data_IF_425347553479
#
_entry.id   IF_425347553479
#
_cell.length_a   1.000
_cell.length_b   1.000
_cell.length_c   1.000
_cell.angle_alpha   90.00
_cell.angle_beta   90.00
_cell.angle_gamma   90.00
#
_symmetry.space_group_name_H-M   'P 1'
#
loop_
_entity.id
_entity.type
_entity.pdbx_description
1 polymer ?
#
# COMPACT_ATOMS: atom_id res chain seq x y z
N UNK A 1 27.56 -76.59 -41.30
CA UNK A 1 28.39 -75.73 -42.20
C UNK A 1 27.26 -75.45 -43.54
N UNK A 2 27.98 -74.01 -43.96
CA UNK A 2 26.66 -73.28 -45.47
C UNK A 2 25.35 -72.76 -44.78
N UNK A 3 25.49 -72.02 -44.19
CA UNK A 3 25.22 -70.24 -44.26
C UNK A 3 24.68 -69.93 -45.95
N UNK A 4 23.30 -69.93 -45.13
CA UNK A 4 22.01 -69.20 -45.73
C UNK A 4 22.25 -67.66 -46.36
N UNK A 5 22.46 -67.31 -47.78
CA UNK A 5 22.99 -66.20 -47.76
C UNK A 5 21.90 -64.96 -47.93
N UNK A 6 22.60 -63.95 -47.14
CA UNK A 6 21.44 -62.57 -46.80
C UNK A 6 20.88 -61.75 -48.08
N UNK A 7 19.83 -61.91 -48.57
CA UNK A 7 19.53 -60.89 -49.37
C UNK A 7 19.48 -59.24 -49.08
N UNK A 8 21.04 -58.82 -48.99
CA UNK A 8 20.43 -57.25 -49.00
C UNK A 8 19.46 -56.25 -50.02
N UNK A 9 18.63 -56.67 -49.72
CA UNK A 9 17.46 -55.37 -49.53
C UNK A 9 18.01 -53.76 -49.71
N UNK A 10 18.62 -53.26 -50.47
CA UNK A 10 19.31 -52.42 -50.71
C UNK A 10 18.37 -51.01 -50.71
N UNK A 11 17.50 -50.54 -49.63
CA UNK A 11 16.47 -49.66 -49.91
C UNK A 11 17.34 -48.27 -49.89
N UNK A 12 16.69 -47.48 -51.00
CA UNK A 12 17.43 -46.45 -51.52
C UNK A 12 17.14 -45.28 -50.39
N UNK A 13 18.21 -45.35 -49.45
CA UNK A 13 18.15 -43.40 -48.53
C UNK A 13 18.14 -42.54 -49.43
N UNK A 14 16.84 -42.82 -50.19
CA UNK A 14 16.55 -41.22 -50.72
C UNK A 14 16.77 -39.84 -49.54
N UNK A 15 17.74 -39.13 -49.75
CA UNK A 15 17.67 -38.36 -48.77
C UNK A 15 16.92 -37.68 -49.46
N UNK A 16 15.63 -36.58 -48.97
CA UNK A 16 15.25 -35.40 -49.79
C UNK A 16 15.83 -34.96 -50.55
N UNK A 17 15.60 -33.97 -51.34
CA UNK A 17 16.03 -33.06 -51.62
C UNK A 17 15.98 -31.84 -50.90
N UNK A 18 17.46 -30.86 -49.77
CA UNK A 18 16.79 -29.72 -49.18
C UNK A 18 15.67 -29.36 -49.60
N UNK A 19 14.54 -29.11 -48.05
CA UNK A 19 13.73 -28.59 -47.99
C UNK A 19 13.93 -26.94 -48.35
N UNK A 20 13.39 -26.33 -49.35
CA UNK A 20 14.18 -24.92 -49.85
C UNK A 20 13.13 -23.77 -49.03
N UNK A 21 13.63 -22.80 -48.54
CA UNK A 21 12.94 -21.58 -47.61
C UNK A 21 11.63 -21.45 -48.36
N UNK A 22 11.64 -21.66 -49.60
CA UNK A 22 10.27 -20.98 -50.77
C UNK A 22 9.16 -22.21 -50.42
N UNK A 23 9.81 -23.16 -50.19
CA UNK A 23 8.80 -24.59 -50.66
C UNK A 23 8.17 -24.33 -48.87
N UNK A 24 8.93 -24.43 -47.99
CA UNK A 24 8.24 -24.47 -46.54
C UNK A 24 7.53 -23.29 -46.20
N UNK A 25 7.53 -21.89 -46.74
CA UNK A 25 6.70 -21.09 -46.75
C UNK A 25 5.48 -21.32 -47.65
N UNK A 26 5.59 -21.65 -49.15
CA UNK A 26 4.23 -21.69 -49.60
C UNK A 26 3.33 -23.36 -49.08
N UNK A 27 4.27 -24.21 -48.03
CA UNK A 27 3.20 -25.06 -47.69
C UNK A 27 2.61 -24.32 -46.03
N UNK A 28 3.11 -23.26 -45.91
CA UNK A 28 2.20 -22.91 -44.41
C UNK A 28 1.42 -21.50 -45.10
N UNK A 29 0.84 -21.30 -46.29
CA UNK A 29 -0.78 -20.87 -46.57
C UNK A 29 -0.31 -19.15 -45.66
N UNK A 30 0.58 -18.29 -45.75
CA UNK A 30 0.54 -17.24 -45.39
C UNK A 30 0.17 -17.04 -43.80
N UNK A 31 0.67 -18.22 -43.21
CA UNK A 31 1.00 -18.45 -41.76
C UNK A 31 2.46 -17.81 -41.16
N UNK A 32 3.56 -18.50 -42.55
CA UNK A 32 4.98 -17.95 -42.16
C UNK A 32 4.69 -16.28 -42.16
N UNK A 33 4.43 -15.31 -43.12
CA UNK A 33 3.61 -13.96 -42.59
C UNK A 33 3.16 -13.58 -41.77
N UNK A 34 1.68 -13.99 -41.09
CA UNK A 34 1.48 -13.62 -40.19
C UNK A 34 2.58 -13.65 -38.77
N UNK A 35 3.36 -14.67 -38.80
CA UNK A 35 4.66 -15.04 -37.67
C UNK A 35 5.66 -13.89 -37.89
N UNK A 36 6.02 -13.69 -39.01
CA UNK A 36 6.76 -12.68 -39.46
C UNK A 36 6.31 -11.45 -39.05
N UNK A 37 5.24 -10.64 -39.32
CA UNK A 37 4.04 -9.45 -39.03
C UNK A 37 4.71 -9.18 -37.48
N UNK A 38 4.12 -10.25 -36.15
CA UNK A 38 4.14 -10.35 -35.01
C UNK A 38 5.77 -10.10 -34.19
N UNK A 39 6.73 -10.86 -35.11
CA UNK A 39 8.11 -10.17 -34.12
C UNK A 39 8.24 -8.91 -34.01
N UNK A 40 7.68 -8.05 -34.90
CA UNK A 40 8.36 -6.90 -34.51
C UNK A 40 7.41 -5.97 -33.30
N UNK A 41 6.04 -6.06 -33.25
CA UNK A 41 5.43 -5.65 -32.01
C UNK A 41 5.71 -6.34 -31.08
N UNK A 42 5.63 -7.62 -30.87
CA UNK A 42 6.72 -8.46 -30.01
C UNK A 42 8.08 -8.00 -29.09
N UNK A 43 8.87 -7.81 -29.91
CA UNK A 43 9.86 -7.26 -29.76
C UNK A 43 10.17 -5.92 -29.01
N UNK A 44 8.98 -4.72 -29.54
CA UNK A 44 8.64 -3.51 -29.02
C UNK A 44 8.36 -3.46 -28.10
N UNK A 45 7.55 -4.66 -27.60
CA UNK A 45 6.49 -4.81 -26.19
C UNK A 45 7.97 -5.72 -25.66
N UNK A 46 8.62 -6.37 -25.53
CA UNK A 46 9.54 -6.62 -24.91
C UNK A 46 10.08 -5.81 -24.04
N UNK A 47 10.94 -4.73 -25.34
CA UNK A 47 11.70 -3.71 -24.90
C UNK A 47 11.21 -2.83 -23.90
N UNK A 48 10.08 -2.01 -24.09
CA UNK A 48 9.19 -1.42 -23.14
C UNK A 48 8.75 -2.02 -22.10
N UNK A 49 8.74 -3.36 -21.66
CA UNK A 49 8.24 -3.76 -20.24
C UNK A 49 9.34 -4.23 -19.63
N UNK A 50 10.37 -4.45 -20.45
CA UNK A 50 11.83 -4.61 -19.80
C UNK A 50 12.78 -3.36 -19.08
N UNK A 51 12.46 -2.39 -19.85
CA UNK A 51 13.21 -1.27 -19.40
C UNK A 51 12.58 -0.38 -17.81
N UNK A 52 13.19 0.12 -17.14
CA UNK A 52 12.95 1.39 -16.11
C UNK A 52 12.07 1.85 -15.75
N UNK A 53 11.55 2.37 -17.19
CA UNK A 53 10.62 3.58 -17.60
C UNK A 53 9.30 2.99 -17.91
N UNK A 54 8.79 1.33 -17.83
CA UNK A 54 8.03 1.21 -18.59
C UNK A 54 6.85 0.97 -18.88
N UNK A 55 6.40 1.84 -17.64
CA UNK A 55 5.13 2.55 -17.60
C UNK A 55 4.81 3.50 -17.72
N UNK A 56 5.82 4.44 -18.53
CA UNK A 56 5.66 6.08 -19.14
C UNK A 56 5.78 5.56 -20.70
N UNK A 57 6.58 4.41 -20.88
CA UNK A 57 6.59 3.89 -22.42
C UNK A 57 5.48 3.33 -23.19
N UNK A 58 4.72 2.42 -21.89
CA UNK A 58 3.32 1.95 -21.98
C UNK A 58 2.57 3.46 -22.79
N UNK A 59 2.27 4.22 -21.34
CA UNK A 59 1.36 5.35 -21.96
C UNK A 59 1.65 6.13 -22.96
N UNK A 60 2.95 6.33 -23.71
CA UNK A 60 3.09 6.69 -24.91
C UNK A 60 3.42 6.32 -26.09
N UNK A 61 2.75 4.85 -26.11
CA UNK A 61 2.23 3.81 -27.18
C UNK A 61 1.31 3.42 -26.82
N UNK A 62 -0.59 4.05 -27.21
CA UNK A 62 -1.63 3.51 -26.27
C UNK A 62 -1.52 2.28 -27.25
N UNK A 63 -1.10 2.06 -28.41
CA UNK A 63 -1.49 0.87 -29.71
C UNK A 63 -0.94 -0.39 -29.23
N UNK A 64 0.01 -0.26 -28.65
CA UNK A 64 1.12 -1.47 -28.40
C UNK A 64 0.13 -2.50 -27.87
N UNK A 65 -0.25 -2.53 -26.98
CA UNK A 65 -1.22 -3.57 -26.24
C UNK A 65 -2.54 -4.32 -26.85
N UNK A 66 -3.44 -3.01 -27.08
CA UNK A 66 -4.27 -3.60 -28.57
C UNK A 66 -3.97 -4.16 -29.29
N UNK A 67 -3.43 -3.73 -30.49
CA UNK A 67 -3.12 -4.23 -31.56
C UNK A 67 -2.18 -6.21 -31.77
N UNK A 68 -1.15 -6.29 -29.93
CA UNK A 68 -0.61 -7.72 -30.07
C UNK A 68 -2.20 -8.29 -29.86
N UNK A 69 -3.30 -8.13 -28.92
CA UNK A 69 -4.58 -8.98 -28.31
C UNK A 69 -5.01 -8.89 -29.60
N UNK A 70 -5.26 -8.35 -30.13
CA UNK A 70 -6.08 -8.60 -31.48
C UNK A 70 -6.08 -9.63 -32.22
N UNK A 71 -3.94 -9.74 -32.52
CA UNK A 71 -3.72 -10.71 -32.99
C UNK A 71 -3.00 -11.78 -33.27
N UNK A 72 -3.52 -11.96 -30.96
CA UNK A 72 -2.71 -13.12 -30.18
C UNK A 72 -3.74 -14.16 -30.68
N UNK A 73 -5.00 -14.78 -31.10
CA UNK A 73 -5.46 -15.82 -31.40
C UNK A 73 -4.90 -16.55 -32.66
N UNK A 74 -4.39 -15.67 -33.73
CA UNK A 74 -3.77 -15.92 -34.92
C UNK A 74 -2.53 -16.10 -35.09
N UNK A 75 -1.72 -15.46 -33.70
CA UNK A 75 -0.48 -15.96 -33.91
C UNK A 75 -0.31 -17.12 -32.81
N UNK A 76 -1.42 -17.58 -32.21
CA UNK A 76 -0.94 -18.72 -31.40
C UNK A 76 -1.72 -19.93 -31.98
N UNK A 77 -2.49 -19.61 -33.44
CA UNK A 77 -2.42 -20.84 -33.92
C UNK A 77 -1.74 -20.85 -35.14
N UNK A 78 -1.11 -20.36 -35.61
CA UNK A 78 0.09 -20.17 -36.26
C UNK A 78 1.21 -20.89 -35.54
N UNK A 79 1.52 -20.63 -34.28
CA UNK A 79 2.55 -21.21 -33.77
C UNK A 79 2.10 -22.80 -33.56
N UNK A 80 1.57 -22.60 -33.21
CA UNK A 80 1.05 -24.24 -33.10
C UNK A 80 0.82 -25.38 -34.18
N UNK A 81 0.49 -24.88 -35.26
CA UNK A 81 -0.01 -25.41 -36.26
C UNK A 81 1.80 -25.44 -36.64
N UNK A 82 2.48 -24.46 -36.94
CA UNK A 82 4.07 -24.64 -37.25
C UNK A 82 4.45 -25.91 -36.53
N UNK A 83 4.62 -25.73 -35.32
CA UNK A 83 5.23 -26.85 -34.35
C UNK A 83 4.62 -27.98 -34.40
N UNK A 84 3.41 -28.30 -34.98
CA UNK A 84 2.95 -29.49 -35.09
C UNK A 84 3.23 -29.99 -36.12
N UNK A 85 3.38 -29.21 -37.09
CA UNK A 85 3.93 -29.63 -38.77
C UNK A 85 5.73 -30.08 -38.35
N UNK A 86 6.41 -29.44 -38.01
CA UNK A 86 7.67 -29.54 -37.82
C UNK A 86 7.87 -30.57 -36.90
N UNK A 87 7.14 -31.10 -35.75
CA UNK A 87 7.08 -32.43 -35.23
C UNK A 87 6.81 -33.56 -35.88
N UNK A 88 5.81 -33.57 -36.97
CA UNK A 88 5.20 -34.89 -37.99
C UNK A 88 6.60 -35.08 -38.89
N UNK A 89 7.18 -33.69 -39.30
CA UNK A 89 8.22 -34.12 -40.64
C UNK A 89 9.45 -34.06 -40.19
N UNK A 90 10.25 -34.12 -38.95
CA UNK A 90 10.81 -34.03 -38.24
C UNK A 90 11.93 -32.83 -38.62
N UNK A 91 11.25 -31.70 -38.71
CA UNK A 91 12.49 -30.40 -39.11
C UNK A 91 13.59 -30.09 -38.56
N UNK A 92 14.60 -30.22 -39.71
CA UNK A 92 16.01 -29.76 -38.72
C UNK A 92 16.15 -28.31 -38.19
N UNK A 93 16.62 -28.74 -36.76
CA UNK A 93 17.12 -27.48 -35.65
C UNK A 93 17.18 -25.88 -36.59
N UNK A 94 18.44 -26.37 -37.46
CA UNK A 94 18.35 -24.88 -38.34
C UNK A 94 17.52 -24.36 -39.55
N UNK A 95 16.42 -25.12 -39.28
CA UNK A 95 15.76 -24.67 -40.34
C UNK A 95 15.02 -23.20 -40.31
N UNK A 96 14.96 -22.21 -40.95
CA UNK A 96 15.33 -20.87 -40.70
C UNK A 96 13.47 -20.87 -40.09
N UNK A 97 12.41 -21.32 -40.66
CA UNK A 97 10.89 -20.79 -40.23
C UNK A 97 10.87 -21.40 -38.68
N UNK A 98 11.86 -22.44 -38.77
CA UNK A 98 11.23 -23.06 -37.55
C UNK A 98 12.22 -22.63 -36.04
N UNK A 99 13.51 -21.78 -36.53
CA UNK A 99 13.93 -21.07 -35.94
C UNK A 99 13.59 -19.36 -35.11
N UNK A 100 12.64 -18.82 -36.17
CA UNK A 100 11.75 -18.06 -36.18
C UNK A 100 10.53 -18.52 -35.11
N UNK A 101 10.13 -19.63 -35.51
CA UNK A 101 9.06 -19.90 -34.60
C UNK A 101 9.56 -20.09 -33.03
N UNK A 102 10.62 -20.76 -32.79
CA UNK A 102 11.33 -20.58 -31.45
C UNK A 102 11.37 -19.60 -31.22
N UNK A 103 11.74 -18.57 -31.41
CA UNK A 103 12.47 -17.19 -31.24
C UNK A 103 10.83 -16.55 -30.56
N UNK A 104 10.36 -16.58 -31.66
CA UNK A 104 8.79 -15.70 -31.50
C UNK A 104 8.16 -16.77 -29.75
N UNK A 105 8.27 -18.24 -29.92
CA UNK A 105 7.69 -18.68 -28.73
C UNK A 105 8.53 -18.10 -27.45
N UNK A 106 9.78 -18.37 -27.66
CA UNK A 106 10.76 -17.76 -26.47
C UNK A 106 10.27 -16.60 -25.86
N UNK A 107 10.32 -15.66 -26.77
CA UNK A 107 9.91 -13.87 -26.99
C UNK A 107 8.19 -14.36 -25.55
N UNK A 108 7.09 -14.88 -26.62
CA UNK A 108 6.29 -14.90 -26.05
C UNK A 108 6.26 -14.97 -24.29
N UNK A 109 6.86 -16.25 -24.25
CA UNK A 109 6.90 -17.08 -22.83
C UNK A 109 7.76 -15.64 -22.02
N UNK A 110 8.82 -15.10 -22.45
CA UNK A 110 9.48 -13.45 -21.62
C UNK A 110 8.51 -12.77 -21.37
N UNK A 111 7.85 -12.07 -22.51
CA UNK A 111 6.88 -11.49 -22.50
C UNK A 111 5.70 -11.16 -21.21
N UNK A 112 4.76 -13.03 -21.31
CA UNK A 112 4.21 -13.51 -20.23
C UNK A 112 5.09 -13.19 -18.72
N UNK A 113 6.01 -13.69 -18.35
CA UNK A 113 6.77 -13.58 -17.72
C UNK A 113 6.91 -11.55 -16.81
N UNK A 114 7.39 -11.06 -17.70
CA UNK A 114 7.62 -9.41 -17.73
C UNK A 114 6.48 -9.06 -17.46
N UNK A 115 4.94 -9.58 -17.93
CA UNK A 115 3.62 -8.82 -18.01
C UNK A 115 3.06 -9.58 -16.64
N UNK A 116 3.27 -10.71 -16.07
CA UNK A 116 3.00 -11.22 -14.64
C UNK A 116 3.85 -10.34 -13.95
N UNK A 117 5.15 -10.11 -13.86
CA UNK A 117 6.05 -9.60 -12.71
C UNK A 117 5.48 -7.68 -12.77
N UNK A 118 5.26 -7.41 -14.08
CA UNK A 118 4.73 -5.89 -13.99
C UNK A 118 3.18 -6.04 -13.36
N UNK A 119 2.69 -6.93 -13.76
CA UNK A 119 1.06 -6.85 -12.99
C UNK A 119 1.05 -6.80 -11.56
N UNK A 120 1.94 -8.27 -11.09
CA UNK A 120 1.86 -8.14 -9.82
C UNK A 120 3.17 -6.87 -8.66
N UNK A 121 3.25 -6.18 -9.68
CA UNK A 121 3.74 -4.98 -8.92
C UNK A 121 2.74 -4.03 -8.55
N UNK A 122 1.84 -3.70 -9.27
CA UNK A 122 0.58 -2.69 -9.65
C UNK A 122 -0.38 -3.38 -8.13
N UNK A 123 -1.13 -4.64 -8.83
CA UNK A 123 -2.01 -5.51 -8.15
C UNK A 123 -1.81 -7.11 -7.66
N UNK A 124 -2.50 -7.29 -6.62
CA UNK A 124 -2.94 -8.57 -6.11
C UNK A 124 -3.27 -9.43 -7.59
N UNK A 125 -2.25 -9.92 -8.60
CA UNK A 125 -2.73 -10.55 -9.58
C UNK A 125 -3.02 -12.52 -9.39
N UNK A 126 -3.78 -13.12 -9.98
CA UNK A 126 -3.95 -14.67 -9.88
C UNK A 126 -2.49 -15.02 -11.01
N UNK A 127 -2.04 -16.24 -10.08
CA UNK A 127 -1.24 -16.91 -10.78
C UNK A 127 -1.35 -17.19 -12.13
N UNK A 128 -2.33 -17.74 -12.82
CA UNK A 128 -2.68 -18.30 -14.09
C UNK A 128 -2.98 -17.39 -14.74
N UNK A 129 -2.82 -15.91 -15.18
CA UNK A 129 -3.47 -15.23 -16.08
C UNK A 129 -3.06 -15.15 -17.24
N UNK A 130 -3.39 -15.32 -18.59
CA UNK A 130 -3.07 -15.62 -19.58
C UNK A 130 -1.89 -14.12 -20.23
N UNK A 131 -1.11 -14.33 -21.11
CA UNK A 131 -0.50 -13.36 -21.71
C UNK A 131 -1.41 -12.04 -22.00
N UNK A 132 -2.21 -12.11 -23.01
CA UNK A 132 -3.12 -11.42 -23.65
C UNK A 132 -4.15 -10.64 -22.20
N UNK A 133 -4.81 -11.46 -21.49
CA UNK A 133 -5.40 -10.89 -20.34
C UNK A 133 -4.29 -9.84 -19.09
N UNK A 134 -2.95 -10.44 -18.93
CA UNK A 134 -2.26 -10.08 -17.77
C UNK A 134 -1.10 -8.33 -18.80
N UNK A 135 -1.54 -8.59 -20.08
CA UNK A 135 -1.17 -6.82 -21.00
C UNK A 135 -2.21 -5.99 -20.71
N UNK A 136 -3.69 -6.45 -20.81
CA UNK A 136 -4.76 -5.84 -20.59
C UNK A 136 -4.95 -5.34 -19.77
N UNK A 137 -5.09 -6.20 -18.30
CA UNK A 137 -4.72 -5.32 -17.49
C UNK A 137 -3.97 -4.55 -16.93
N UNK A 138 -2.35 -4.70 -17.02
CA UNK A 138 -1.67 -4.10 -16.91
C UNK A 138 -1.80 -2.40 -17.80
N UNK A 139 -2.25 -2.05 -18.87
CA UNK A 139 -2.63 -1.36 -19.72
C UNK A 139 -3.51 -0.53 -19.23
N UNK A 140 -4.76 -1.10 -18.88
CA UNK A 140 -5.85 -0.49 -17.74
C UNK A 140 -5.18 0.22 -16.81
N UNK A 141 -4.34 -0.37 -15.77
CA UNK A 141 -4.33 0.18 -14.13
C UNK A 141 -2.91 1.03 -14.63
N UNK A 142 -2.40 1.12 -15.92
CA UNK A 142 -1.23 2.23 -15.85
C UNK A 142 -1.96 3.08 -16.69
N UNK A 143 -2.95 3.36 -17.35
CA UNK A 143 -3.61 4.40 -17.83
C UNK A 143 -4.51 5.04 -16.48
N UNK A 144 -5.05 4.31 -15.42
CA UNK A 144 -5.80 5.06 -14.41
C UNK A 144 -5.42 6.19 -13.80
N UNK A 145 -5.76 7.36 -14.08
CA UNK A 145 -5.09 8.55 -13.97
C UNK A 145 -5.59 8.47 -12.20
N UNK A 146 -4.86 8.70 -11.25
CA UNK A 146 -4.56 8.52 -9.87
C UNK A 146 -5.08 10.36 -9.71
N UNK A 147 -5.73 11.30 -9.24
CA UNK A 147 -6.69 12.08 -8.82
C UNK A 147 -6.47 12.86 -7.54
N UNK A 148 -5.66 13.22 -7.72
CA UNK A 148 -5.10 13.95 -6.04
C UNK A 148 -6.10 14.44 -5.26
N UNK A 149 -6.87 15.14 -5.92
CA UNK A 149 -7.93 16.80 -5.53
C UNK A 149 -9.14 15.61 -5.51
N UNK A 150 -9.91 16.34 -4.31
CA UNK A 150 -10.89 15.28 -3.64
C UNK A 150 -12.25 15.27 -4.71
N UNK A 151 -12.97 13.77 -4.87
CA UNK A 151 -13.82 13.77 -5.81
C UNK A 151 -15.28 14.95 -4.98
N UNK A 152 -16.49 15.24 -5.89
CA UNK A 152 -17.55 15.52 -4.90
C UNK A 152 -18.31 14.64 -4.09
N UNK A 153 -18.66 14.85 -3.04
CA UNK A 153 -18.76 14.27 -1.68
C UNK A 153 -17.45 13.09 -1.11
N UNK A 154 -16.24 13.49 -1.85
CA UNK A 154 -15.21 12.79 -0.74
C UNK A 154 -15.18 14.03 0.44
N UNK A 155 -14.95 13.39 1.42
CA UNK A 155 -14.48 14.29 2.70
C UNK A 155 -13.23 13.67 2.98
N UNK A 156 -11.78 14.89 3.19
CA UNK A 156 -10.37 14.72 3.94
C UNK A 156 -10.98 14.29 5.35
N UNK A 157 -10.18 12.79 5.76
CA UNK A 157 -10.06 12.31 7.04
C UNK A 157 -8.86 12.69 7.48
N UNK A 158 -7.60 12.37 6.77
CA UNK A 158 -6.53 12.54 7.25
C UNK A 158 -5.52 12.83 5.78
N UNK A 159 -4.37 13.86 6.13
CA UNK A 159 -3.02 14.42 5.40
C UNK A 159 -2.05 14.73 6.19
N UNK A 160 -1.36 13.76 5.47
CA UNK A 160 0.12 13.91 6.03
C UNK A 160 1.39 14.29 4.84
N UNK A 161 2.19 15.25 5.34
CA UNK A 161 3.29 15.38 4.46
C UNK A 161 4.72 14.60 4.75
N UNK A 162 5.08 13.55 4.50
CA UNK A 162 5.67 12.93 5.57
C UNK A 162 7.72 13.81 4.71
N UNK A 163 8.01 14.41 3.73
CA UNK A 163 9.11 15.11 3.76
C UNK A 163 9.12 16.84 4.00
N UNK A 164 7.96 17.36 4.74
CA UNK A 164 8.07 18.36 5.29
C UNK A 164 8.63 17.66 7.12
N UNK A 165 9.99 17.86 7.42
CA UNK A 165 10.21 18.12 8.82
C UNK A 165 9.05 19.33 9.16
N UNK A 166 8.15 19.00 9.78
CA UNK A 166 7.66 19.91 10.57
C UNK A 166 8.41 19.91 11.82
N UNK A 167 9.33 21.27 11.76
CA UNK A 167 9.98 22.04 13.02
C UNK A 167 8.82 22.63 13.74
N UNK A 168 7.65 22.68 14.02
CA UNK A 168 6.90 22.55 14.51
C UNK A 168 6.86 22.53 15.96
N UNK A 169 6.95 23.58 16.92
CA UNK A 169 8.07 23.50 18.43
C UNK A 169 6.34 22.57 18.97
N UNK A 170 5.32 23.32 18.60
CA UNK A 170 4.18 23.14 19.38
C UNK A 170 3.07 22.46 19.81
N UNK A 171 3.43 21.46 18.64
CA UNK A 171 2.34 20.62 19.33
C UNK A 171 3.57 18.82 19.54
N UNK A 172 3.97 19.34 20.34
CA UNK A 172 4.73 17.88 21.01
C UNK A 172 3.41 16.93 22.11
N UNK A 173 2.98 15.80 20.97
CA UNK A 173 2.71 15.16 21.82
C UNK A 173 3.89 14.20 21.53
N UNK A 174 4.28 13.76 22.85
CA UNK A 174 5.51 13.11 23.39
C UNK A 174 5.78 12.08 22.39
N UNK A 175 6.32 12.02 21.22
CA UNK A 175 6.43 11.36 20.26
C UNK A 175 8.39 11.41 19.95
N UNK A 176 8.68 10.12 21.02
CA UNK A 176 10.39 10.18 20.09
C UNK A 176 10.76 10.51 19.19
N UNK A 177 11.57 11.42 18.55
CA UNK A 177 12.05 11.75 17.82
C UNK A 177 13.03 10.10 17.72
N UNK A 178 13.28 9.54 16.33
CA UNK A 178 13.92 7.95 16.19
C UNK A 178 15.05 8.74 16.35
N UNK A 179 15.65 8.42 17.68
CA UNK A 179 16.94 8.66 18.43
C UNK A 179 18.12 8.81 17.40
N UNK A 180 17.91 7.65 16.28
CA UNK A 180 18.42 7.34 14.83
C UNK A 180 18.79 8.84 14.07
N UNK A 181 17.87 9.70 13.60
CA UNK A 181 17.48 10.45 12.89
C UNK A 181 18.58 11.83 13.14
N UNK A 182 18.34 11.76 14.96
CA UNK A 182 19.15 13.06 15.65
C UNK A 182 20.62 12.60 15.79
N UNK A 183 20.74 11.41 15.39
CA UNK A 183 22.57 11.13 15.80
C UNK A 183 23.00 11.34 14.54
N UNK A 184 22.42 11.13 13.45
CA UNK A 184 23.01 10.91 11.77
C UNK A 184 23.26 12.34 11.65
N UNK A 185 22.10 13.42 12.60
CA UNK A 185 22.08 15.04 11.78
C UNK A 185 23.15 15.55 13.01
N UNK A 186 23.40 15.38 13.56
CA UNK A 186 24.70 15.60 14.37
C UNK A 186 25.73 15.40 14.03
N UNK A 187 25.84 13.81 13.75
CA UNK A 187 27.64 13.23 12.97
C UNK A 187 27.39 14.21 11.78
N UNK A 188 26.36 14.54 10.84
CA UNK A 188 26.29 15.05 9.62
C UNK A 188 27.16 16.81 10.30
N UNK A 189 26.89 17.13 11.19
CA UNK A 189 26.77 18.90 11.25
C UNK A 189 28.46 18.53 12.12
N UNK A 190 28.81 17.52 12.45
CA UNK A 190 30.10 17.29 13.44
C UNK A 190 31.19 17.15 12.21
N UNK A 191 31.02 16.12 11.16
CA UNK A 191 31.85 16.39 10.03
C UNK A 191 31.96 17.41 9.36
N UNK A 192 30.73 18.19 9.06
CA UNK A 192 30.99 19.61 8.19
C UNK A 192 31.83 20.39 9.20
N UNK A 193 32.16 20.60 10.26
CA UNK A 193 32.67 21.17 11.15
C UNK A 193 34.08 20.43 11.27
N UNK A 194 34.34 19.63 11.10
CA UNK A 194 35.80 18.93 10.81
C UNK A 194 36.50 19.13 9.55
N UNK A 195 35.79 19.38 8.26
CA UNK A 195 36.40 19.71 7.36
C UNK A 195 36.66 20.22 7.18
N UNK A 196 36.00 22.27 8.15
CA UNK A 196 36.49 23.44 7.59
C UNK A 196 37.78 23.40 8.96
N UNK A 197 37.91 23.07 9.54
CA UNK A 197 39.00 23.00 10.52
C UNK A 197 40.64 22.12 10.49
N UNK A 198 40.11 20.86 9.59
CA UNK A 198 41.28 19.62 8.71
C UNK A 198 42.11 20.33 7.90
N UNK A 199 43.35 20.70 7.82
CA UNK A 199 44.47 20.99 7.25
C UNK A 199 44.89 19.78 6.51
N UNK A 200 44.84 18.41 7.12
CA UNK A 200 45.46 17.24 6.66
C UNK A 200 44.75 16.63 5.43
N UNK A 201 45.47 15.90 4.16
CA UNK A 201 44.44 15.62 3.20
C UNK A 201 43.86 14.47 3.17
N UNK A 202 44.05 13.68 4.24
CA UNK A 202 43.57 12.28 4.47
C UNK A 202 42.71 12.30 5.10
N UNK A 203 42.36 13.51 6.34
CA UNK A 203 41.32 13.79 6.91
C UNK A 203 40.34 14.25 6.30
N UNK A 204 40.25 15.09 5.08
CA UNK A 204 39.60 15.65 4.57
C UNK A 204 39.22 14.97 3.36
N UNK A 205 39.51 13.60 3.64
CA UNK A 205 38.97 12.47 2.54
C UNK A 205 38.09 11.61 3.32
N UNK A 206 38.20 11.44 4.70
CA UNK A 206 37.42 10.30 5.42
C UNK A 206 36.41 11.44 5.54
N UNK A 207 36.41 12.74 6.22
CA UNK A 207 35.25 13.49 6.23
C UNK A 207 34.63 13.20 5.95
N UNK A 208 35.20 13.78 4.17
CA UNK A 208 34.24 14.18 3.18
C UNK A 208 33.42 12.65 2.87
N UNK A 209 34.14 11.10 2.90
CA UNK A 209 33.50 10.55 2.59
C UNK A 209 32.16 10.28 3.39
N UNK A 210 32.19 10.56 5.02
CA UNK A 210 31.31 10.49 5.98
C UNK A 210 30.26 11.33 5.61
N UNK A 211 30.68 12.81 5.58
CA UNK A 211 29.55 13.88 4.80
C UNK A 211 28.84 13.48 3.72
N UNK A 212 29.37 12.93 2.45
CA UNK A 212 28.60 12.48 1.55
C UNK A 212 27.80 11.26 1.83
N UNK A 213 28.23 10.90 3.01
CA UNK A 213 27.44 9.01 3.44
C UNK A 213 26.25 9.94 3.97
N UNK A 214 26.40 10.71 4.56
CA UNK A 214 25.57 11.55 5.52
C UNK A 214 24.41 12.44 4.64
N UNK A 215 24.80 12.91 4.09
CA UNK A 215 24.36 13.44 2.79
C UNK A 215 23.28 13.01 1.81
N UNK A 216 23.75 11.50 1.50
CA UNK A 216 23.25 10.76 1.06
C UNK A 216 22.47 9.68 1.23
N UNK A 217 22.35 9.92 2.72
CA UNK A 217 21.36 9.25 3.19
C UNK A 217 20.12 10.08 3.51
N UNK A 218 20.20 11.32 3.94
CA UNK A 218 19.29 12.28 3.90
C UNK A 218 18.83 12.57 3.10
N UNK A 219 19.67 12.69 1.51
CA UNK A 219 18.46 12.22 0.20
C UNK A 219 17.94 11.27 0.36
N UNK A 220 18.49 10.18 0.41
CA UNK A 220 17.65 9.41 0.04
C UNK A 220 16.37 8.85 1.03
N UNK A 221 16.13 9.58 2.40
CA UNK A 221 14.82 9.64 2.96
C UNK A 221 13.84 10.52 2.53
N UNK A 222 14.58 12.01 2.22
CA UNK A 222 13.87 12.81 1.14
C UNK A 222 13.01 12.20 0.36
N UNK A 223 13.82 11.54 -0.69
CA UNK A 223 13.39 10.99 -1.84
C UNK A 223 12.47 9.58 -1.92
N UNK A 224 12.41 9.08 -0.19
CA UNK A 224 11.28 7.60 -0.02
C UNK A 224 10.05 8.90 0.65
N UNK A 225 10.12 10.17 1.02
CA UNK A 225 8.95 10.84 1.34
C UNK A 225 8.45 10.68 0.00
N UNK A 226 7.03 11.47 0.64
CA UNK A 226 5.84 12.04 0.06
C UNK A 226 4.68 12.67 0.79
N UNK A 227 3.54 12.31 -0.19
CA UNK A 227 2.31 13.09 0.71
C UNK A 227 1.13 12.33 0.68
N UNK A 228 0.61 11.72 1.76
CA UNK A 228 -0.56 10.62 2.27
C UNK A 228 -1.67 11.25 2.58
N UNK A 229 -2.69 10.96 1.80
CA UNK A 229 -3.90 11.24 2.19
C UNK A 229 -5.03 10.43 2.20
N UNK A 230 -6.11 10.24 3.01
CA UNK A 230 -6.79 9.32 3.44
C UNK A 230 -7.75 10.58 3.56
N UNK A 231 -9.17 9.87 2.37
CA UNK A 231 -10.20 10.05 2.27
C UNK A 231 -11.10 9.42 2.63
N UNK A 232 -12.48 9.72 2.62
CA UNK A 232 -13.65 8.63 3.16
C UNK A 232 -14.03 7.79 2.24
N UNK A 233 -13.33 7.36 1.02
CA UNK A 233 -13.23 6.65 -0.17
C UNK A 233 -11.96 5.98 -0.50
N UNK A 234 -10.89 6.71 -0.31
CA UNK A 234 -9.62 5.97 -0.76
C UNK A 234 -8.47 6.76 0.17
N UNK A 235 -7.36 5.85 0.01
CA UNK A 235 -6.26 6.15 0.29
C UNK A 235 -5.27 6.14 -0.73
N UNK A 236 -4.80 7.67 -1.15
CA UNK A 236 -4.15 8.03 -2.53
C UNK A 236 -2.25 8.56 -1.47
N UNK A 237 -1.31 7.92 -1.89
CA UNK A 237 0.33 8.02 -1.81
C UNK A 237 0.65 9.18 -3.09
N UNK A 238 1.22 9.99 -3.03
CA UNK A 238 2.01 10.76 -3.93
C UNK A 238 3.13 10.78 -3.36
N UNK A 239 4.17 9.94 -3.74
CA UNK A 239 5.49 10.06 -3.76
C UNK A 239 6.44 11.05 -3.85
N UNK A 240 7.56 11.97 -3.30
CA UNK A 240 8.28 12.78 -4.34
C UNK A 240 8.68 12.20 -5.68
N UNK A 241 9.23 11.10 -5.45
CA UNK A 241 9.37 10.25 -7.19
C UNK A 241 8.63 9.62 -7.55
N UNK A 242 7.89 9.55 -8.82
CA UNK A 242 7.03 8.41 -8.89
C UNK A 242 5.75 8.76 -8.98
N UNK A 243 4.85 7.67 -9.50
CA UNK A 243 3.48 8.52 -10.33
C UNK A 243 2.19 8.07 -8.41
N UNK A 244 1.54 9.13 -8.25
CA UNK A 244 0.67 8.42 -7.37
C UNK A 244 -0.57 7.57 -7.21
N UNK A 245 -0.03 6.71 -6.30
CA UNK A 245 -0.87 5.59 -6.24
C UNK A 245 -2.20 5.24 -5.25
N UNK A 246 -3.49 5.23 -5.47
CA UNK A 246 -4.53 5.10 -5.26
C UNK A 246 -5.48 3.85 -4.95
N UNK A 247 -6.05 3.69 -3.61
CA UNK A 247 -6.28 2.20 -3.11
C UNK A 247 -7.98 2.94 -2.63
N UNK A 248 -8.78 2.28 -3.07
CA UNK A 248 -10.29 2.29 -2.62
C UNK A 248 -10.47 1.69 -1.12
N UNK A 249 -10.45 2.11 -0.37
CA UNK A 249 -11.01 1.80 1.08
C UNK A 249 -11.90 0.78 0.97
N UNK A 250 -13.07 0.62 0.59
CA UNK A 250 -13.65 -1.23 -0.05
C UNK A 250 -13.61 -2.02 -0.17
N UNK A 251 -12.20 -1.74 -1.37
CA UNK A 251 -11.31 -2.63 -1.92
C UNK A 251 -10.42 -3.33 -1.29
N UNK A 252 -10.35 -2.96 -0.31
CA UNK A 252 -9.46 -3.82 0.85
C UNK A 252 -9.74 -4.43 1.65
N UNK A 253 -8.73 -5.81 1.73
CA UNK A 253 -8.96 -7.09 2.11
C UNK A 253 -9.31 -7.36 3.94
N UNK A 254 -9.81 -7.75 4.42
CA UNK A 254 -9.51 -8.08 6.06
C UNK A 254 -7.87 -7.89 6.36
N UNK A 255 -6.69 -8.24 5.44
CA UNK A 255 -5.53 -8.59 5.89
C UNK A 255 -4.57 -8.03 5.06
N UNK A 256 -5.50 -6.90 4.00
CA UNK A 256 -5.01 -6.14 2.93
C UNK A 256 -4.20 -5.09 3.47
N UNK A 257 -4.00 -4.97 5.16
CA UNK A 257 -3.09 -3.94 5.35
C UNK A 257 -1.72 -4.71 6.33
N UNK A 258 -0.76 -4.34 5.74
CA UNK A 258 0.57 -4.69 6.44
C UNK A 258 1.88 -3.32 6.78
N UNK A 259 2.13 -3.18 8.05
CA UNK A 259 3.08 -2.63 8.38
C UNK A 259 4.38 -3.19 8.16
N UNK A 260 5.23 -2.61 7.71
CA UNK A 260 7.02 -2.78 7.42
C UNK A 260 7.99 -2.36 7.79
N UNK A 261 8.86 -2.97 8.61
CA UNK A 261 9.97 -2.11 9.50
C UNK A 261 10.38 -0.84 8.64
N UNK A 262 10.22 0.16 9.55
CA UNK A 262 10.95 1.42 9.15
C UNK A 262 9.61 2.26 8.65
N UNK A 263 8.46 2.31 8.75
CA UNK A 263 7.41 3.09 9.42
C UNK A 263 6.94 2.93 7.79
N UNK A 264 7.28 2.02 6.99
CA UNK A 264 6.11 1.55 5.64
C UNK A 264 4.98 1.21 5.77
N UNK A 265 3.83 1.11 4.80
CA UNK A 265 3.01 1.07 4.93
C UNK A 265 2.58 0.60 3.72
N UNK A 266 1.92 -0.66 3.75
CA UNK A 266 2.00 -1.70 2.37
C UNK A 266 0.09 -1.94 2.98
N UNK A 267 -0.50 -1.61 1.34
CA UNK A 267 -2.20 -2.05 1.53
C UNK A 267 -2.36 -2.67 0.10
N UNK A 268 -3.04 -3.85 0.42
CA UNK A 268 -3.04 -4.58 -0.80
C UNK A 268 -4.81 -4.73 -1.16
N UNK A 269 -5.31 -3.97 -2.30
CA UNK A 269 -6.67 -4.25 -2.34
C UNK A 269 -6.84 -4.51 -4.00
N UNK A 270 -7.73 -3.90 -4.22
CA UNK A 270 -7.80 -3.92 -6.26
C UNK A 270 -6.30 -3.21 -6.72
N UNK A 271 -5.46 -2.54 -6.16
CA UNK A 271 -3.93 -2.11 -6.49
C UNK A 271 -2.98 -2.22 -4.86
N UNK A 272 -1.50 -2.28 -5.53
CA UNK A 272 -1.21 -1.96 -4.53
C UNK A 272 -0.53 -0.66 -3.75
N UNK A 273 -0.21 -0.57 -3.18
CA UNK A 273 0.15 0.93 -2.70
C UNK A 273 0.80 0.82 -1.49
N UNK A 274 1.96 1.11 -2.07
CA UNK A 274 3.00 1.05 -0.73
C UNK A 274 3.82 2.73 -0.69
N UNK A 275 3.23 3.00 0.61
CA UNK A 275 3.67 4.36 1.31
C UNK A 275 4.89 4.29 2.25
N UNK A 276 6.07 4.66 1.96
CA UNK A 276 7.11 4.70 2.33
C UNK A 276 7.74 5.68 3.25
N UNK A 277 8.02 5.39 4.40
CA UNK A 277 8.40 6.75 5.93
C UNK A 277 7.39 7.28 5.98
N UNK A 278 6.12 6.65 6.68
CA UNK A 278 4.67 7.19 6.78
C UNK A 278 5.15 7.87 8.03
N UNK A 279 5.19 9.17 8.79
CA UNK A 279 4.74 9.45 9.79
C UNK A 279 3.49 9.16 10.69
N UNK A 280 3.68 8.38 11.42
CA UNK A 280 2.32 7.98 12.63
C UNK A 280 1.84 6.68 11.92
N UNK A 281 2.68 5.93 10.87
CA UNK A 281 2.33 5.00 9.83
C UNK A 281 1.18 4.17 10.89
N UNK A 282 1.40 3.39 12.43
CA UNK A 282 0.21 3.04 12.62
C UNK A 282 -1.11 3.75 13.01
N UNK A 283 -0.74 5.06 13.36
CA UNK A 283 -2.31 5.99 13.58
C UNK A 283 -3.16 6.02 12.02
N UNK A 284 -2.10 6.30 10.82
CA UNK A 284 -2.75 5.84 9.75
C UNK A 284 -3.41 4.64 9.21
N UNK A 285 -2.64 3.71 9.57
CA UNK A 285 -3.37 2.31 9.34
C UNK A 285 -4.40 1.61 10.08
N UNK A 286 -4.58 2.36 11.24
CA UNK A 286 -6.03 2.28 11.90
C UNK A 286 -6.59 3.05 12.10
N UNK A 287 -7.03 4.41 11.24
CA UNK A 287 -7.82 5.22 10.14
C UNK A 287 -8.09 4.99 8.98
N UNK A 288 -7.53 3.40 8.65
CA UNK A 288 -7.65 3.07 7.11
C UNK A 288 -8.60 1.83 7.66
N UNK A 289 -7.78 1.20 9.00
CA UNK A 289 -8.47 0.00 9.54
C UNK A 289 -10.34 0.45 9.95
N UNK A 290 -10.68 1.45 10.01
CA UNK A 290 -11.91 1.64 11.14
C UNK A 290 -12.54 2.20 9.99
N UNK A 291 -12.22 3.38 8.96
CA UNK A 291 -12.77 3.78 7.83
C UNK A 291 -12.91 2.74 6.68
N UNK A 292 -12.48 1.58 6.40
CA UNK A 292 -12.81 0.66 5.78
C UNK A 292 -14.02 0.11 6.46
N UNK A 293 -14.38 0.21 7.18
CA UNK A 293 -16.40 -0.39 8.08
C UNK A 293 -16.94 0.38 7.44
N UNK A 294 -17.91 0.18 7.03
CA UNK A 294 -19.53 0.84 6.40
C UNK A 294 -19.84 1.73 7.22
N UNK A 295 -19.96 1.69 8.13
CA UNK A 295 -20.66 2.56 9.03
C UNK A 295 -19.52 3.80 8.96
N UNK A 296 -18.33 3.57 9.50
CA UNK A 296 -17.75 5.02 10.07
C UNK A 296 -17.44 4.75 8.60
N UNK A 297 -17.27 4.74 7.49
CA UNK A 297 -17.42 4.79 6.24
C UNK A 297 -18.42 6.10 5.44
N UNK A 298 -19.56 5.19 5.75
CA UNK A 298 -20.30 6.37 5.62
C UNK A 298 -20.54 7.86 6.53
N UNK A 299 -20.84 7.70 7.57
CA UNK A 299 -20.28 8.56 8.59
C UNK A 299 -19.84 9.97 8.21
N UNK A 300 -18.12 9.52 7.60
CA UNK A 300 -17.19 10.16 7.53
C UNK A 300 -17.59 10.95 6.15
N UNK A 301 -18.56 10.54 5.27
CA UNK A 301 -18.81 10.85 4.09
C UNK A 301 -19.78 12.53 4.54
N UNK A 302 -20.63 11.81 5.58
CA UNK A 302 -21.40 12.99 5.91
C UNK A 302 -20.54 14.41 6.54
N UNK A 303 -19.50 14.23 6.53
CA UNK A 303 -18.55 15.16 7.62
C UNK A 303 -18.71 15.84 8.67
N UNK A 304 -19.39 15.41 9.42
CA UNK A 304 -19.92 15.47 10.65
C UNK A 304 -19.27 15.04 11.86
N UNK A 305 -18.49 15.73 12.43
CA UNK A 305 -17.83 15.31 13.67
C UNK A 305 -18.69 15.30 15.06
N UNK A 306 -18.94 14.33 16.06
CA UNK A 306 -19.46 14.89 17.56
C UNK A 306 -18.44 15.79 18.14
N UNK A 307 -19.38 16.90 18.09
CA UNK A 307 -18.68 17.57 19.19
C UNK A 307 -19.27 17.63 20.66
N UNK A 308 -20.21 16.51 20.76
CA UNK A 308 -20.98 16.17 22.10
C UNK A 308 -20.38 15.68 23.02
N UNK A 309 -18.71 15.28 22.88
CA UNK A 309 -18.04 14.04 23.16
C UNK A 309 -17.24 14.51 23.71
N UNK A 310 -16.35 14.64 24.95
CA UNK A 310 -14.91 14.82 25.02
C UNK A 310 -13.58 13.65 25.11
N UNK A 311 -12.83 13.30 24.68
CA UNK A 311 -12.20 12.13 25.19
C UNK A 311 -10.26 12.50 25.81
N UNK A 312 -10.38 11.89 26.70
CA UNK A 312 -9.01 12.83 27.36
C UNK A 312 -8.39 11.80 28.26
N UNK A 313 -6.94 12.02 28.62
CA UNK A 313 -6.22 11.08 29.30
C UNK A 313 -6.67 11.11 30.59
N UNK A 314 -7.13 9.74 31.67
CA UNK A 314 -7.68 10.33 32.78
C UNK A 314 -7.02 8.78 33.71
N UNK A 315 -7.20 8.84 35.14
CA UNK A 315 -6.69 7.97 36.20
C UNK A 315 -8.14 7.22 37.11
N UNK A 316 -8.41 6.27 36.83
CA UNK A 316 -9.14 5.81 37.89
C UNK A 316 -8.85 5.07 38.74
N UNK A 317 -8.77 5.98 39.94
CA UNK A 317 -8.07 5.16 41.65
C UNK A 317 -6.39 4.99 40.76
N UNK A 318 -5.85 3.92 41.09
CA UNK A 318 -4.72 3.68 40.20
C UNK A 318 -4.43 3.20 38.74
N UNK A 319 -5.53 3.09 38.26
CA UNK A 319 -5.75 2.89 36.86
C UNK A 319 -5.08 3.82 35.98
N UNK A 320 -4.37 3.86 35.10
CA UNK A 320 -4.26 5.09 33.74
C UNK A 320 -5.13 4.64 32.68
N UNK A 321 -5.56 5.17 32.04
CA UNK A 321 -6.52 5.33 31.05
C UNK A 321 -7.20 6.32 30.14
N UNK A 322 -7.86 6.51 29.50
CA UNK A 322 -8.74 7.42 28.77
C UNK A 322 -10.34 7.33 28.91
N UNK A 323 -10.53 8.57 29.56
CA UNK A 323 -11.71 8.66 29.84
C UNK A 323 -13.04 9.67 28.24
N UNK A 324 -13.99 8.41 28.08
CA UNK A 324 -15.20 9.47 27.18
C UNK A 324 -16.01 10.06 27.74
N UNK A 325 -15.87 11.75 27.92
CA UNK A 325 -16.87 12.27 28.48
C UNK A 325 -17.94 12.46 27.76
N UNK A 326 -19.57 11.47 27.77
CA UNK A 326 -20.66 12.19 26.78
C UNK A 326 -21.52 12.33 27.48
N UNK A 327 -23.40 12.99 27.00
CA UNK A 327 -24.18 13.67 27.35
C UNK A 327 -24.95 12.55 28.38
N UNK A 328 -24.90 11.23 28.07
CA UNK A 328 -25.47 10.14 29.03
C UNK A 328 -24.64 10.15 30.13
N UNK A 329 -23.73 9.81 30.18
CA UNK A 329 -22.57 9.39 31.32
C UNK A 329 -20.95 9.97 30.94
N UNK A 330 -19.74 8.95 31.74
CA UNK A 330 -18.60 9.02 31.42
C UNK A 330 -18.22 7.21 31.09
N UNK A 331 -17.35 6.92 30.37
CA UNK A 331 -17.23 5.89 29.98
C UNK A 331 -15.14 5.90 30.19
N UNK A 332 -14.26 5.00 31.22
CA UNK A 332 -13.27 4.68 31.21
C UNK A 332 -12.51 3.43 30.26
N UNK A 333 -11.64 3.63 29.75
CA UNK A 333 -10.93 2.35 28.33
C UNK A 333 -9.39 2.44 29.47
N UNK A 334 -9.03 1.51 29.85
CA UNK A 334 -7.53 1.83 30.67
C UNK A 334 -6.27 1.58 29.06
N UNK A 335 -5.35 2.18 29.74
CA UNK A 335 -4.66 2.42 28.53
C UNK A 335 -3.61 0.91 28.48
N UNK A 336 -3.24 0.23 27.09
CA UNK A 336 -2.38 -0.67 26.69
C UNK A 336 -3.38 -1.43 26.45
N UNK A 337 -4.59 -0.95 26.09
CA UNK A 337 -6.11 -1.82 25.49
C UNK A 337 -6.31 -1.45 24.34
N UNK A 338 -5.55 -0.74 23.47
CA UNK A 338 -5.80 -0.31 22.08
C UNK A 338 -6.25 -1.27 20.97
N UNK A 339 -5.40 -2.65 20.77
CA UNK A 339 -6.29 -3.56 20.49
C UNK A 339 -7.23 -4.29 20.62
N UNK A 340 -7.63 -4.48 21.49
CA UNK A 340 -8.28 -4.87 21.88
C UNK A 340 -9.97 -4.57 22.03
N UNK A 341 -9.53 -2.45 22.16
CA UNK A 341 -10.35 -1.57 21.66
C UNK A 341 -10.68 -1.83 19.97
N UNK A 342 -9.95 -2.14 19.51
CA UNK A 342 -10.07 -1.94 17.90
C UNK A 342 -10.92 -3.49 17.58
N UNK A 343 -10.90 -4.50 18.03
CA UNK A 343 -11.18 -5.58 17.73
C UNK A 343 -13.03 -5.84 18.29
N UNK A 344 -12.95 -4.79 19.77
CA UNK A 344 -14.16 -4.74 19.76
C UNK A 344 -15.52 -4.06 18.80
N UNK A 345 -14.76 -3.00 18.63
CA UNK A 345 -15.50 -2.08 17.17
C UNK A 345 -15.38 -2.91 15.89
N UNK A 346 -14.43 -3.38 15.54
CA UNK A 346 -14.56 -3.81 14.03
C UNK A 346 -15.01 -5.51 13.97
N UNK A 347 -15.38 -5.97 14.84
CA UNK A 347 -15.35 -7.79 15.69
C UNK A 347 -14.70 -8.19 15.03
N UNK A 348 -13.19 -7.98 14.29
CA UNK A 348 -12.02 -9.05 13.91
C UNK A 348 -10.60 -8.83 14.65
N UNK A 349 -10.09 -9.34 14.56
CA UNK A 349 -8.37 -9.75 15.19
C UNK A 349 -7.89 -8.44 14.13
N UNK A 350 -7.11 -7.19 14.50
CA UNK A 350 -6.00 -7.08 13.53
C UNK A 350 -4.65 -7.07 13.59
N UNK A 351 -3.92 -7.17 12.88
CA UNK A 351 -2.66 -7.64 12.89
C UNK A 351 -1.50 -5.79 13.28
N UNK A 352 -2.71 -4.89 13.73
CA UNK A 352 -1.84 -3.94 14.29
C UNK A 352 -1.46 -3.57 15.28
N UNK A 353 -0.48 -3.11 16.06
CA UNK A 353 0.00 -3.02 17.67
C UNK A 353 0.63 -1.62 17.60
N UNK A 354 1.03 -1.32 18.97
CA UNK A 354 1.90 -0.52 19.53
C UNK A 354 0.57 0.97 19.04
N UNK A 355 -0.74 0.96 19.64
CA UNK A 355 -1.58 1.75 19.82
C UNK A 355 -2.40 1.92 20.85
N UNK A 356 -2.85 3.57 21.31
CA UNK A 356 -3.76 3.31 22.56
C UNK A 356 -5.76 3.56 22.21
N UNK A 357 -6.32 3.39 23.23
CA UNK A 357 -7.30 3.42 22.40
C UNK A 357 -8.05 5.12 22.45
N UNK A 358 -7.45 5.99 22.39
CA UNK A 358 -7.83 7.41 22.19
C UNK A 358 -7.30 7.56 20.52
N UNK A 359 -6.92 7.27 19.87
CA UNK A 359 -7.02 7.28 18.67
C UNK A 359 -7.90 6.31 17.65
N UNK A 360 -8.73 5.14 18.44
CA UNK A 360 -10.09 4.42 18.11
C UNK A 360 -11.20 5.06 18.75
N UNK A 361 -10.93 5.95 19.91
CA UNK A 361 -12.57 6.70 20.41
C UNK A 361 -12.36 8.16 19.29
N UNK A 362 -11.29 8.61 19.11
CA UNK A 362 -11.23 10.14 17.78
C UNK A 362 -12.04 9.43 16.78
N UNK A 363 -11.30 8.31 16.15
CA UNK A 363 -11.63 7.79 14.81
C UNK A 363 -13.28 7.31 14.37
N UNK A 364 -14.02 6.97 16.14
CA UNK A 364 -15.12 6.76 16.26
C UNK A 364 -16.21 7.82 16.52
N UNK A 365 -15.77 9.06 16.60
CA UNK A 365 -16.24 10.58 16.44
C UNK A 365 -17.29 10.59 15.12
N UNK A 366 -16.77 10.03 14.21
CA UNK A 366 -17.33 10.25 12.95
C UNK A 366 -19.16 9.93 13.09
N UNK A 367 -19.01 8.74 13.97
CA UNK A 367 -20.55 8.11 13.61
C UNK A 367 -21.30 9.10 14.45
N UNK A 368 -22.76 8.63 14.15
CA UNK A 368 -23.98 9.27 15.02
C UNK A 368 -23.67 8.85 16.91
N UNK A 369 -24.09 9.88 17.29
CA UNK A 369 -24.07 9.94 18.95
C UNK A 369 -24.69 8.16 19.43
N UNK A 370 -25.70 7.39 18.95
CA UNK A 370 -26.11 6.64 19.21
C UNK A 370 -25.56 5.10 19.04
N UNK A 371 -24.76 5.26 17.77
CA UNK A 371 -23.27 4.20 17.09
C UNK A 371 -22.32 4.27 18.07
N UNK A 372 -21.83 6.09 18.45
CA UNK A 372 -20.52 5.78 19.34
C UNK A 372 -21.26 5.58 20.06
N UNK A 373 -22.11 5.53 21.69
CA UNK A 373 -22.41 5.16 22.43
C UNK A 373 -22.22 3.87 22.49
N UNK A 374 -22.83 3.35 21.67
CA UNK A 374 -22.79 1.42 21.31
C UNK A 374 -21.62 1.14 21.11
N UNK A 375 -20.60 1.32 20.44
CA UNK A 375 -19.40 1.50 20.32
C UNK A 375 -18.17 1.31 21.39
N UNK A 376 -18.96 2.33 22.71
CA UNK A 376 -17.79 2.82 23.40
C UNK A 376 -18.13 1.22 24.62
N UNK A 377 -19.08 1.20 24.60
CA UNK A 377 -20.16 0.26 25.64
C UNK A 377 -19.58 -1.02 25.58
N UNK A 378 -19.09 -1.19 24.19
CA UNK A 378 -18.60 -2.65 23.82
C UNK A 378 -17.09 -2.76 23.72
N UNK A 379 -16.33 -1.58 23.76
CA UNK A 379 -15.00 -0.97 23.84
C UNK A 379 -14.97 -1.01 26.10
N UNK A 380 -15.62 -0.59 26.30
CA UNK A 380 -15.54 -0.54 27.88
C UNK A 380 -15.49 -2.48 28.27
N UNK A 381 -16.76 -3.22 27.80
CA UNK A 381 -16.79 -4.28 28.30
C UNK A 381 -15.31 -5.70 27.92
N UNK A 382 -15.05 -4.90 26.23
CA UNK A 382 -14.24 -6.17 26.19
C UNK A 382 -12.99 -5.83 26.78
N UNK A 383 -12.59 -4.68 27.43
CA UNK A 383 -11.37 -3.78 27.99
C UNK A 383 -11.49 -4.00 29.26
N UNK A 384 -12.16 -4.51 30.18
CA UNK A 384 -12.35 -4.89 31.65
C UNK A 384 -12.33 -2.81 32.11
N UNK A 385 -13.14 -2.16 31.41
CA UNK A 385 -13.34 -0.80 31.38
C UNK A 385 -14.11 -0.52 33.00
N UNK A 386 -14.69 0.74 32.77
CA UNK A 386 -16.27 1.26 33.72
C UNK A 386 -16.76 2.28 32.63
N UNK A 387 -18.01 2.30 33.24
CA UNK A 387 -19.08 3.52 32.47
C UNK A 387 -19.72 3.45 33.44
N UNK A 388 -19.53 4.56 33.60
CA UNK A 388 -20.75 5.24 34.96
C UNK A 388 -21.97 5.98 34.03
N UNK A 389 -23.16 6.06 34.74
CA UNK A 389 -24.43 6.66 34.32
C UNK A 389 -24.23 7.94 34.75
N UNK A 390 -24.41 9.06 34.13
CA UNK A 390 -24.71 10.64 34.98
C UNK A 390 -25.14 10.69 35.92
N UNK A 391 -26.17 10.13 36.33
CA UNK A 391 -26.86 10.80 37.71
C UNK A 391 -26.13 9.57 38.77
N UNK A 392 -25.07 8.54 38.79
CA UNK A 392 -24.51 7.67 39.68
C UNK A 392 -23.44 8.04 40.14
N UNK A 393 -22.78 9.48 38.86
CA UNK A 393 -21.56 9.84 39.20
C UNK A 393 -21.67 11.59 39.55
N UNK A 394 -20.70 11.67 40.30
CA UNK A 394 -20.61 13.38 40.61
C UNK A 394 -19.55 13.96 39.94
N UNK A 395 -19.68 15.15 39.50
CA UNK A 395 -18.73 16.12 39.83
C UNK A 395 -17.98 16.59 40.64
N UNK A 396 -16.87 17.24 41.07
CA UNK A 396 -16.51 17.79 41.78
C UNK A 396 -16.06 19.40 41.35
N UNK A 397 -16.43 20.17 41.22
CA UNK A 397 -16.23 21.15 40.92
C UNK A 397 -14.48 21.93 41.52
N UNK A 398 -14.29 22.52 40.54
CA UNK A 398 -12.61 22.87 41.41
C UNK A 398 -11.77 23.34 39.86
N UNK A 399 -10.68 23.28 39.42
CA UNK A 399 -9.51 23.68 38.56
C UNK A 399 -10.57 23.82 37.65
N UNK A 400 -10.05 24.85 36.79
CA UNK A 400 -10.35 24.61 35.30
C UNK A 400 -10.29 23.23 34.46
N UNK A 401 -10.96 23.37 33.68
CA UNK A 401 -11.47 21.75 33.01
C UNK A 401 -10.15 21.59 32.25
N UNK A 402 -9.63 21.97 31.73
CA UNK A 402 -8.06 21.85 31.30
C UNK A 402 -6.82 21.37 32.34
N UNK A 403 -6.93 21.71 33.27
CA UNK A 403 -6.08 21.89 34.52
C UNK A 403 -6.38 20.62 35.43
N UNK A 404 -7.81 20.72 35.09
CA UNK A 404 -8.19 18.86 36.08
C UNK A 404 -9.71 18.80 35.88
N UNK A 405 -10.29 17.85 35.51
CA UNK A 405 -11.79 16.60 35.75
C UNK A 405 -11.08 16.31 36.75
N UNK A 406 -12.24 16.33 37.89
CA UNK A 406 -12.47 15.28 38.80
C UNK A 406 -13.88 14.72 39.02
N UNK A 407 -14.25 13.58 38.74
CA UNK A 407 -15.63 12.78 38.86
C UNK A 407 -15.55 11.40 40.02
N UNK A 408 -16.37 11.88 40.90
CA UNK A 408 -16.44 10.72 41.99
C UNK A 408 -17.56 10.11 41.70
N UNK A 409 -18.03 8.30 41.94
CA UNK A 409 -18.73 7.30 41.91
C UNK A 409 -18.51 6.31 42.69
N UNK A 410 -19.14 6.34 44.39
CA UNK A 410 -18.77 5.72 45.35
C UNK A 410 -17.64 6.07 45.84
N UNK A 411 -16.50 5.14 46.04
CA UNK A 411 -15.42 4.76 46.74
C UNK A 411 -14.24 5.59 45.69
N UNK A 412 -14.62 5.48 44.33
CA UNK A 412 -13.66 5.72 43.30
C UNK A 412 -13.56 7.14 42.72
N UNK A 413 -12.63 7.37 42.59
CA UNK A 413 -12.27 8.64 41.99
C UNK A 413 -11.55 8.66 40.11
N UNK A 414 -12.14 9.89 39.53
CA UNK A 414 -11.53 9.67 38.13
C UNK A 414 -11.02 11.20 38.03
N UNK A 415 -9.92 11.16 37.74
CA UNK A 415 -9.14 12.36 37.82
C UNK A 415 -8.47 12.60 36.07
N UNK A 416 -8.42 13.77 35.38
CA UNK A 416 -8.12 14.02 34.25
C UNK A 416 -7.99 14.84 33.66
N UNK A 417 -7.44 15.05 32.35
CA UNK A 417 -7.12 16.34 32.05
C UNK A 417 -7.91 16.44 30.56
N UNK A 418 -8.32 17.63 29.97
CA UNK A 418 -9.04 17.63 28.75
C UNK A 418 -8.00 17.95 27.65
N UNK A 419 -7.69 18.23 26.77
CA UNK A 419 -7.22 18.99 25.58
C UNK A 419 -7.82 20.17 25.15
N UNK A 420 -7.09 21.37 24.90
CA UNK A 420 -7.49 22.71 24.42
C UNK A 420 -8.67 22.88 23.80
N UNK A 421 -8.72 22.05 22.49
CA UNK A 421 -9.59 21.78 21.28
C UNK A 421 -11.25 21.55 22.15
N UNK A 422 -10.88 20.32 23.27
CA UNK A 422 -11.67 19.66 23.54
C UNK A 422 -12.64 20.70 25.09
N UNK A 423 -12.14 21.99 25.22
CA UNK A 423 -12.22 22.39 26.30
C UNK A 423 -13.87 22.88 26.58
N UNK A 424 -14.37 23.49 25.47
CA UNK A 424 -15.72 23.92 25.11
C UNK A 424 -16.69 22.54 25.41
N UNK A 425 -16.15 21.84 25.35
CA UNK A 425 -17.50 20.47 24.69
C UNK A 425 -17.19 20.01 26.59
N UNK A 426 -16.32 19.69 26.65
CA UNK A 426 -16.62 19.26 28.11
C UNK A 426 -17.10 20.24 29.26
N UNK A 427 -16.77 21.58 29.18
CA UNK A 427 -17.39 22.28 29.66
C UNK A 427 -18.84 22.25 29.97
N UNK A 428 -19.29 21.87 28.56
CA UNK A 428 -21.01 22.39 28.31
C UNK A 428 -21.27 21.12 28.77
N UNK A 429 -20.18 19.98 29.06
CA UNK A 429 -21.00 18.46 29.32
C UNK A 429 -20.84 18.58 30.86
N UNK A 430 -20.17 18.94 31.34
CA UNK A 430 -20.07 19.63 33.02
C UNK A 430 -20.81 20.39 33.70
N UNK A 431 -21.90 21.11 33.20
CA UNK A 431 -22.65 22.13 33.48
C UNK A 431 -23.69 21.38 33.95
N UNK A 432 -23.95 20.47 33.41
CA UNK A 432 -25.35 19.79 33.31
C UNK A 432 -24.98 18.70 34.90
N UNK A 433 -23.97 18.46 34.91
CA UNK A 433 -23.63 16.81 35.82
C UNK A 433 -23.83 17.57 37.49
N UNK A 434 -24.51 16.54 37.77
CA UNK A 434 -24.46 16.33 39.27
C UNK A 434 -23.62 16.33 39.92
N UNK A 435 -23.69 17.69 40.81
CA UNK A 435 -22.18 18.08 41.74
C UNK A 435 -22.75 17.49 43.55
#
# INVERSE_FOLDING_TARGET
MMAGAMSERSRPSAVPPGLTVADVERQLEGRAEVLAAARRPHAELEKALSGRRWRRALVQRPELVPALVAEARAVEEALERVQRRAAQEAWPDDTPVWKEVRELSARRARLTRLARRRLAALTVAPGDVSLEEALTRLDALVRHEVRWALKPGEVLVHEDHTWRRSFSPLVQSRRELPRQDLAWAALGMLCVLGLLVASNSSVLQVMGFLVTGCMGFVVSQLLRGGQLRLTSERLIWRPVFGEPQEVRLGAIAPDGLRLEQGSDLRVEGERRLHARSVRGVTAVALLVELHRQPPLRGAARAGVRLDSVAVFPAKLGKRKGFCVLGPQGLSFIPEEKGPQALRAVTGHPSSLRNFESDQVLDALRWLPEAEFDACVMRMVEATGGAAWARAEARYVPGTPVWQGIRIQHRDLTLTGRVQWSQQDAAEKLLRDWPR
#
